data_IF_561906176209
#
_entry.id   IF_561906176209
#
_cell.length_a   1.000
_cell.length_b   1.000
_cell.length_c   1.000
_cell.angle_alpha   90.00
_cell.angle_beta   90.00
_cell.angle_gamma   90.00
#
_symmetry.space_group_name_H-M   'P 1'
#
loop_
_entity.id
_entity.type
_entity.pdbx_description
1 polymer ?
#
# COMPACT_ATOMS: atom_id res chain seq x y z
N UNK A 1 1.93 -1.82 -8.34
CA UNK A 1 1.78 -1.41 -6.56
C UNK A 1 1.81 -2.53 -5.44
N UNK A 2 2.19 -1.98 -4.54
CA UNK A 2 2.30 -3.23 -3.30
C UNK A 2 1.33 -2.67 -2.37
N UNK A 3 -0.04 -3.45 -1.42
CA UNK A 3 -0.44 -2.83 -0.51
C UNK A 3 -0.67 -3.95 0.30
N UNK A 4 -0.18 -3.51 1.49
CA UNK A 4 0.18 -4.49 2.89
C UNK A 4 -0.21 -4.23 3.79
N UNK A 5 -1.50 -3.35 3.58
CA UNK A 5 -2.11 -2.54 5.15
C UNK A 5 -2.89 -2.97 5.84
N UNK A 6 -3.39 -4.58 5.03
CA UNK A 6 -4.37 -5.93 6.11
C UNK A 6 -3.94 -7.02 4.85
N UNK A 7 -5.09 -7.99 6.01
CA UNK A 7 -4.80 -9.07 4.62
C UNK A 7 -6.09 -9.19 4.14
N UNK A 8 -5.97 -9.41 2.53
CA UNK A 8 -4.78 -10.44 2.10
C UNK A 8 -3.84 -8.89 1.54
N UNK A 9 -2.50 -9.69 1.39
CA UNK A 9 -1.79 -8.52 1.12
C UNK A 9 -1.94 -8.97 -0.34
N UNK A 10 -1.90 -7.86 -0.80
CA UNK A 10 -1.67 -7.36 -2.61
C UNK A 10 -0.93 -6.75 -3.26
N UNK A 11 -0.39 -7.32 -4.35
CA UNK A 11 0.69 -6.56 -5.06
C UNK A 11 -0.18 -7.21 -6.71
N UNK A 12 -0.24 -5.46 -7.31
CA UNK A 12 -0.85 -5.43 -8.55
C UNK A 12 0.65 -4.95 -10.07
N UNK A 13 0.42 -5.57 -10.66
CA UNK A 13 1.29 -5.05 -12.26
C UNK A 13 0.89 -4.78 -13.36
N UNK A 14 0.69 -3.21 -13.80
CA UNK A 14 0.63 -2.29 -14.32
C UNK A 14 1.23 -2.01 -15.86
N UNK A 15 -0.03 -1.80 -16.42
CA UNK A 15 0.39 -1.64 -18.10
C UNK A 15 -0.52 -0.44 -18.30
N UNK A 16 -0.27 0.54 -19.15
CA UNK A 16 -0.24 1.87 -19.37
C UNK A 16 -1.32 2.25 -18.46
N UNK A 17 -1.25 2.42 -17.30
CA UNK A 17 -1.66 2.21 -15.90
C UNK A 17 -3.47 1.57 -15.51
N UNK A 18 -3.00 0.70 -16.55
CA UNK A 18 -4.46 -0.57 -16.35
C UNK A 18 -3.82 -1.83 -15.70
N UNK A 19 -4.23 -2.17 -14.55
CA UNK A 19 -4.37 -3.17 -13.83
C UNK A 19 -3.74 -4.66 -15.05
N UNK A 20 -2.55 -5.49 -14.76
CA UNK A 20 -2.80 -6.41 -15.97
C UNK A 20 -2.51 -8.06 -14.82
N UNK A 21 -2.00 -7.84 -13.91
CA UNK A 21 -1.80 -9.38 -12.53
C UNK A 21 -2.32 -8.59 -11.54
N UNK A 22 -2.82 -9.22 -10.83
CA UNK A 22 -2.91 -9.22 -9.60
C UNK A 22 -2.63 -10.62 -8.63
N UNK A 23 -1.61 -10.14 -7.46
CA UNK A 23 -1.07 -11.50 -6.55
C UNK A 23 -1.70 -11.18 -4.91
N UNK A 24 -2.13 -12.28 -4.60
CA UNK A 24 -2.22 -12.32 -3.28
C UNK A 24 -1.88 -13.06 -2.43
N UNK A 25 -1.79 -12.55 -1.36
CA UNK A 25 -1.28 -13.49 -0.09
C UNK A 25 -1.34 -13.49 1.47
N UNK A 26 -1.56 -14.37 1.74
CA UNK A 26 -2.01 -14.29 3.53
C UNK A 26 -1.13 -14.98 4.35
N UNK A 27 0.02 -14.79 3.55
CA UNK A 27 1.51 -14.90 4.49
C UNK A 27 2.43 -13.71 5.28
N UNK A 28 2.69 -13.76 6.45
CA UNK A 28 3.44 -12.30 6.89
C UNK A 28 4.17 -11.37 5.59
N UNK A 29 4.27 -10.02 5.78
CA UNK A 29 4.53 -9.21 4.53
C UNK A 29 5.89 -9.49 4.45
N UNK A 30 6.73 -9.65 5.73
CA UNK A 30 8.42 -10.14 5.93
C UNK A 30 8.60 -10.93 4.50
N UNK A 31 7.84 -12.25 4.77
CA UNK A 31 7.81 -13.49 4.05
C UNK A 31 7.25 -13.31 2.40
N UNK A 32 6.18 -12.74 2.63
CA UNK A 32 5.77 -12.76 1.26
C UNK A 32 6.58 -11.32 0.11
N UNK A 33 6.49 -10.36 0.56
CA UNK A 33 7.01 -9.25 -0.12
C UNK A 33 8.44 -9.75 -0.81
N UNK A 34 9.54 -10.41 0.06
CA UNK A 34 10.75 -10.21 -0.15
C UNK A 34 10.78 -11.65 -1.59
N UNK A 35 9.81 -12.95 -1.11
CA UNK A 35 9.54 -13.77 -2.35
C UNK A 35 8.93 -13.20 -3.59
N UNK A 36 7.79 -12.51 -3.73
CA UNK A 36 7.59 -11.82 -4.75
C UNK A 36 8.25 -11.20 -5.63
N UNK A 37 8.94 -10.07 -4.67
CA UNK A 37 9.36 -8.99 -5.75
C UNK A 37 10.51 -10.13 -6.53
N UNK A 38 11.37 -11.07 -5.91
CA UNK A 38 12.25 -11.80 -6.24
C UNK A 38 11.78 -12.78 -7.64
N UNK A 39 10.65 -13.04 -7.46
CA UNK A 39 9.74 -14.16 -9.18
C UNK A 39 9.52 -12.30 -9.56
N UNK A 40 8.35 -11.38 -9.05
CA UNK A 40 8.51 -10.20 -10.35
C UNK A 40 9.63 -9.58 -11.08
N UNK A 41 11.09 -9.54 -10.18
CA UNK A 41 12.03 -9.04 -10.64
C UNK A 41 12.82 -9.48 -12.31
N UNK A 42 12.59 -11.00 -12.09
CA UNK A 42 12.86 -11.86 -13.41
C UNK A 42 11.62 -12.00 -14.54
N UNK A 43 10.39 -11.57 -14.59
CA UNK A 43 9.51 -11.86 -15.57
C UNK A 43 9.57 -10.42 -16.00
N UNK A 44 9.59 -9.51 -15.18
CA UNK A 44 10.02 -7.76 -15.46
C UNK A 44 11.30 -6.80 -14.88
N UNK A 45 11.14 -5.88 -16.61
CA UNK A 45 11.24 -4.85 -16.00
C UNK A 45 10.22 -3.78 -15.50
N UNK A 46 10.43 -2.66 -14.60
CA UNK A 46 9.73 -1.78 -14.04
C UNK A 46 9.90 -0.44 -14.52
N UNK A 47 9.20 0.42 -14.88
CA UNK A 47 9.68 2.21 -15.14
C UNK A 47 9.12 2.77 -13.61
N UNK A 48 7.69 2.08 -13.24
CA UNK A 48 7.60 3.34 -11.71
C UNK A 48 7.36 1.74 -10.53
N UNK A 49 7.70 2.32 -9.39
CA UNK A 49 6.86 1.17 -8.08
C UNK A 49 6.44 2.46 -7.16
N UNK A 50 5.29 1.50 -6.56
CA UNK A 50 4.11 2.32 -6.08
C UNK A 50 4.01 1.52 -5.15
N UNK A 51 3.66 2.02 -3.44
CA UNK A 51 3.01 1.30 -2.62
C UNK A 51 1.79 2.27 -1.49
N UNK A 52 0.90 1.33 -0.73
CA UNK A 52 -0.03 2.17 0.08
C UNK A 52 0.80 2.40 1.32
N UNK A 53 1.31 4.08 1.90
CA UNK A 53 1.83 4.40 2.41
C UNK A 53 0.95 4.29 4.06
N UNK A 54 0.03 4.26 3.99
CA UNK A 54 -0.97 4.65 5.33
C UNK A 54 -2.34 5.31 5.35
N UNK A 55 -2.64 5.60 6.18
CA UNK A 55 -2.98 4.38 7.78
C UNK A 55 -3.40 2.83 7.65
N UNK A 56 -3.07 2.05 8.46
CA UNK A 56 -3.20 1.28 8.12
C UNK A 56 -2.18 -0.19 9.03
N UNK A 57 -1.79 -1.57 8.73
CA UNK A 57 -0.65 -2.49 9.73
C UNK A 57 0.92 -1.92 9.33
N UNK A 58 0.98 -0.91 10.67
CA UNK A 58 2.55 -0.48 11.03
C UNK A 58 3.90 -1.51 10.03
N UNK A 59 3.98 -2.54 10.40
CA UNK A 59 4.58 -3.69 9.79
C UNK A 59 4.66 -3.66 8.89
N UNK A 60 3.07 -4.00 7.61
CA UNK A 60 2.73 -3.95 6.36
C UNK A 60 3.27 -2.62 5.96
N UNK A 61 3.28 -0.93 6.01
CA UNK A 61 3.57 -0.30 5.70
C UNK A 61 5.59 -0.08 6.15
N UNK A 62 6.31 -0.28 7.40
CA UNK A 62 7.40 -0.29 6.84
C UNK A 62 7.79 -1.52 6.19
N UNK A 63 7.49 -2.66 6.10
CA UNK A 63 8.19 -3.64 4.76
C UNK A 63 8.36 -3.16 3.75
N UNK A 64 7.24 -3.09 3.03
CA UNK A 64 6.63 -2.11 1.92
C UNK A 64 8.04 -1.36 1.27
N UNK A 65 7.28 -0.63 2.17
CA UNK A 65 8.40 0.88 2.16
C UNK A 65 9.87 0.79 2.03
N UNK A 66 10.87 -0.54 3.13
CA UNK A 66 11.88 -0.19 3.08
C UNK A 66 12.29 -1.36 1.60
N UNK A 67 11.35 -2.50 1.55
CA UNK A 67 11.44 -2.96 0.71
C UNK A 67 11.81 -2.30 -1.05
N UNK A 68 10.42 -1.81 -1.25
CA UNK A 68 10.58 -1.06 -2.46
C UNK A 68 11.26 0.25 -2.83
N UNK A 69 11.65 0.86 -1.12
CA UNK A 69 12.58 2.10 -1.40
C UNK A 69 14.48 1.79 -1.82
N UNK A 70 14.43 0.04 -1.09
CA UNK A 70 15.93 -0.24 -1.60
C UNK A 70 15.95 -0.78 -2.97
N UNK A 71 15.06 -1.33 -3.50
CA UNK A 71 14.66 -1.31 -5.00
C UNK A 71 14.94 -0.04 -5.83
N UNK A 72 14.26 0.76 -5.30
CA UNK A 72 14.09 2.13 -6.32
C UNK A 72 15.85 2.25 -6.27
N UNK A 73 16.33 2.72 -5.36
CA UNK A 73 17.93 3.10 -5.46
C UNK A 73 18.51 1.97 -5.70
N UNK A 74 18.68 0.89 -5.75
CA UNK A 74 19.33 -0.25 -6.41
C UNK A 74 19.30 -0.29 -7.97
N UNK A 75 18.00 -0.15 -8.64
CA UNK A 75 17.54 0.05 -9.62
C UNK A 75 17.41 1.04 -10.55
N UNK A 76 17.32 2.52 -9.61
CA UNK A 76 17.34 3.76 -10.09
C UNK A 76 15.33 3.78 -10.67
N UNK A 77 14.77 3.35 -10.22
CA UNK A 77 13.57 3.38 -10.39
C UNK A 77 12.84 4.22 -9.35
N UNK A 78 11.64 4.85 -10.06
CA UNK A 78 10.85 5.98 -9.25
C UNK A 78 10.31 5.65 -8.47
N UNK A 79 9.86 5.91 -7.17
CA UNK A 79 9.24 5.25 -6.08
C UNK A 79 7.99 6.38 -5.86
N UNK A 80 6.65 5.95 -6.13
CA UNK A 80 5.52 6.55 -5.26
C UNK A 80 4.77 6.02 -4.21
N UNK A 81 3.84 7.28 -3.27
CA UNK A 81 2.74 6.50 -2.18
C UNK A 81 1.36 7.38 -2.61
N UNK A 82 0.60 6.33 -2.51
CA UNK A 82 -0.39 6.39 -2.64
C UNK A 82 -1.15 6.32 -1.29
N UNK A 83 -2.41 6.99 -0.75
CA UNK A 83 -3.07 6.61 0.12
C UNK A 83 -3.68 5.89 0.56
N UNK A 84 -3.95 5.22 1.83
CA UNK A 84 -4.76 4.19 2.21
C UNK A 84 -6.12 4.18 1.89
N UNK A 85 -6.89 5.56 1.96
CA UNK A 85 -8.20 5.39 1.57
C UNK A 85 -8.41 5.50 0.15
N UNK A 86 -7.52 5.67 -0.74
CA UNK A 86 -7.42 5.66 -1.84
C UNK A 86 -7.86 3.96 -2.89
N UNK A 87 -7.45 3.44 -1.95
CA UNK A 87 -7.15 2.26 -2.08
C UNK A 87 -8.58 1.28 -1.31
N UNK A 88 -9.35 1.97 -0.77
CA UNK A 88 -10.62 1.37 -0.13
C UNK A 88 -11.79 2.03 0.02
N UNK A 89 -12.09 3.13 -1.18
CA UNK A 89 -13.35 4.58 -1.10
C UNK A 89 -13.16 4.88 -0.16
N UNK A 90 -12.57 5.78 0.55
CA UNK A 90 -12.60 6.68 1.85
C UNK A 90 -13.46 5.85 2.69
N UNK A 91 -12.86 4.23 2.97
CA UNK A 91 -13.95 3.69 4.07
C UNK A 91 -12.83 3.51 5.34
N UNK A 92 -13.86 3.57 6.66
CA UNK A 92 -12.69 3.33 7.44
C UNK A 92 -12.03 2.32 7.51
N UNK A 93 -10.57 2.45 8.14
CA UNK A 93 -9.32 1.37 7.98
C UNK A 93 -8.91 1.02 9.40
N UNK A 94 -9.11 0.00 8.85
CA UNK A 94 -8.84 -1.28 10.64
C UNK A 94 -7.66 -0.53 11.26
N UNK A 95 -7.52 -0.55 12.91
CA UNK A 95 -6.60 -0.21 13.64
C UNK A 95 -6.13 -1.68 14.57
N UNK A 96 -6.75 -1.32 15.74
CA UNK A 96 -6.61 -2.48 16.58
C UNK A 96 -8.33 -2.18 17.46
N UNK A 97 -8.39 -3.48 17.63
CA UNK A 97 -9.89 -4.04 18.00
C UNK A 97 -10.93 -3.61 16.84
N UNK A 98 -12.20 -2.78 17.69
CA UNK A 98 -12.95 -1.97 16.87
C UNK A 98 -12.57 -0.89 16.65
N UNK A 99 -11.64 0.02 16.95
CA UNK A 99 -11.50 1.00 16.37
C UNK A 99 -10.68 1.02 14.90
N UNK A 100 -11.17 2.24 14.05
CA UNK A 100 -10.54 1.81 12.82
C UNK A 100 -10.23 3.77 12.64
N UNK A 101 -9.33 4.24 11.70
CA UNK A 101 -8.60 5.29 11.01
C UNK A 101 -10.25 5.85 10.31
N UNK A 102 -10.92 7.22 10.51
CA UNK A 102 -11.65 7.64 10.00
C UNK A 102 -11.26 8.48 9.18
N UNK A 103 -11.05 9.07 7.80
CA UNK A 103 -11.32 10.23 7.24
C UNK A 103 -12.45 11.20 7.38
N UNK A 104 -12.31 12.20 8.12
CA UNK A 104 -13.25 13.19 8.28
C UNK A 104 -12.69 14.45 7.34
N UNK A 105 -13.38 15.04 6.63
CA UNK A 105 -12.74 15.86 5.80
C UNK A 105 -11.15 15.89 5.68
N UNK A 106 -10.37 17.21 5.96
CA UNK A 106 -9.10 17.01 6.12
C UNK A 106 -7.81 16.16 7.30
N UNK A 107 -9.52 15.69 7.96
CA UNK A 107 -8.93 14.89 9.48
C UNK A 107 -8.82 13.45 9.21
N UNK A 108 -7.80 13.10 9.95
CA UNK A 108 -8.07 11.24 10.26
C UNK A 108 -7.76 11.49 11.50
N UNK A 109 -9.55 10.69 12.18
CA UNK A 109 -9.33 10.14 13.50
C UNK A 109 -9.80 8.75 14.07
N UNK A 110 -9.42 8.22 15.18
CA UNK A 110 -9.37 7.22 15.43
C UNK A 110 -10.80 7.12 16.03
N UNK A 111 -11.85 6.43 15.68
CA UNK A 111 -12.92 6.23 16.10
C UNK A 111 -13.45 4.44 15.92
N UNK A 112 -14.50 4.23 16.87
CA UNK A 112 -15.03 2.62 16.53
C UNK A 112 -16.28 2.74 15.50
N UNK A 113 -15.53 1.94 14.18
CA UNK A 113 -16.20 1.52 13.02
C UNK A 113 -15.75 0.43 12.48
N UNK A 114 -16.96 -0.17 11.33
CA UNK A 114 -16.51 -1.26 10.86
C UNK A 114 -15.29 -0.83 9.59
N UNK A 115 -14.55 -1.61 9.64
CA UNK A 115 -13.77 -1.68 8.29
C UNK A 115 -14.02 -1.81 7.21
N UNK A 116 -13.56 -0.91 6.18
CA UNK A 116 -13.91 -1.36 4.59
C UNK A 116 -12.64 -2.01 4.30
N UNK A 117 -12.98 -3.08 2.65
CA UNK A 117 -12.38 -3.35 2.36
C UNK A 117 -11.04 -2.79 0.92
N UNK A 118 -9.70 -3.38 1.62
CA UNK A 118 -9.02 -2.48 0.64
C UNK A 118 -9.34 -3.21 -1.28
N UNK A 119 -8.56 -2.61 -1.86
CA UNK A 119 -9.05 -3.12 -3.62
C UNK A 119 -7.01 -2.81 -4.14
N UNK A 120 -7.11 -3.65 -5.20
CA UNK A 120 -6.32 -3.02 -6.51
C UNK A 120 -6.87 -2.17 -7.33
N UNK A 121 -7.20 -0.68 -7.61
CA UNK A 121 -7.50 -0.33 -8.54
C UNK A 121 -7.36 -0.76 -9.91
N UNK A 122 -8.50 -0.95 -10.92
CA UNK A 122 -8.23 -1.20 -12.23
C UNK A 122 -7.55 -0.52 -13.36
N UNK A 123 -7.36 0.63 -12.45
CA UNK A 123 -6.76 1.77 -13.08
C UNK A 123 -6.39 2.79 -12.37
N UNK A 124 -4.59 3.48 -12.67
CA UNK A 124 -3.78 4.17 -11.93
C UNK A 124 -3.88 5.80 -12.33
N UNK A 125 -4.82 5.80 -13.11
CA UNK A 125 -4.50 7.56 -13.57
C UNK A 125 -5.52 8.44 -12.95
N UNK A 126 -6.54 7.84 -12.20
CA UNK A 126 -6.81 8.74 -10.88
C UNK A 126 -6.57 8.75 -9.56
N UNK A 127 -5.91 7.81 -9.29
CA UNK A 127 -4.71 7.81 -8.16
C UNK A 127 -3.84 9.09 -7.76
N UNK A 128 -3.66 10.10 -6.83
CA UNK A 128 -2.69 10.67 -6.46
C UNK A 128 -1.63 9.86 -5.90
N UNK A 129 -0.34 9.77 -6.94
CA UNK A 129 0.35 8.98 -7.17
C UNK A 129 1.37 10.43 -6.24
N UNK A 130 1.67 10.03 -5.00
CA UNK A 130 3.02 11.02 -4.45
C UNK A 130 4.26 10.54 -5.09
N UNK A 131 4.95 12.07 -4.99
CA UNK A 131 6.71 11.89 -4.52
C UNK A 131 7.18 12.00 -3.00
N UNK A 132 6.47 12.52 -2.87
CA UNK A 132 6.83 12.68 -1.13
C UNK A 132 6.12 11.48 -0.66
N UNK A 133 7.22 9.97 -0.94
CA UNK A 133 6.85 8.55 -0.58
C UNK A 133 7.50 8.03 0.83
N UNK A 134 7.07 9.23 1.90
CA UNK A 134 7.13 8.41 3.01
C UNK A 134 6.27 8.05 3.67
N UNK A 135 6.50 7.05 4.50
CA UNK A 135 5.12 6.06 5.15
C UNK A 135 4.72 6.88 6.27
N UNK A 136 3.52 6.81 5.99
CA UNK A 136 2.36 7.52 7.12
C UNK A 136 2.24 6.48 8.24
N UNK A 137 2.61 6.91 9.24
CA UNK A 137 2.35 6.12 10.59
C UNK A 137 1.50 7.31 11.21
N UNK A 138 -0.34 6.96 11.32
CA UNK A 138 -1.11 8.01 12.39
C UNK A 138 -0.51 7.53 14.22
N UNK A 139 0.45 8.61 14.61
CA UNK A 139 0.47 8.55 15.88
C UNK A 139 -0.51 9.19 16.54
N UNK A 140 -1.47 8.69 17.23
CA UNK A 140 -2.61 9.29 18.27
C UNK A 140 -1.75 10.15 19.46
N UNK A 141 -1.72 11.45 19.34
CA UNK A 141 -1.85 11.86 20.46
C UNK A 141 -2.03 11.31 21.78
N UNK A 142 -1.28 10.56 22.72
CA UNK A 142 -1.57 10.07 24.07
C UNK A 142 -1.44 11.24 25.05
#
# INVERSE_FOLDING_TARGET
MLNALSKPLMIGIYQDDKLVKSIEGEEKASEFVPKILKILLKEFSFDELIYANGPGSYMGIKISYVSLRTLSIVKNIPLFAISAFELNNNQPIAAHKNMCFVKKEDEIILEENTAGEFFLPPNLSKLNKKDDNLPFYFLSAI
#
